data_IF_934954911880
#
_entry.id   IF_934954911880
#
_cell.length_a   1.000
_cell.length_b   1.000
_cell.length_c   1.000
_cell.angle_alpha   90.00
_cell.angle_beta   90.00
_cell.angle_gamma   90.00
#
_symmetry.space_group_name_H-M   'P 1'
#
loop_
_entity.id
_entity.type
_entity.pdbx_description
1 polymer ?
#
# COMPACT_ATOMS: atom_id res chain seq x y z
N UNK A 1 15.56 -51.17 -13.47
CA UNK A 1 15.20 -50.61 -14.49
C UNK A 1 14.92 -49.46 -14.07
N UNK A 2 15.12 -48.02 -13.65
CA UNK A 2 14.10 -46.73 -13.18
C UNK A 2 13.50 -46.03 -14.28
N UNK A 3 12.27 -45.87 -14.28
CA UNK A 3 11.43 -45.23 -15.05
C UNK A 3 12.56 -44.13 -15.16
N UNK A 4 11.91 -43.23 -16.83
CA UNK A 4 12.57 -41.55 -16.88
C UNK A 4 11.43 -40.84 -16.37
N UNK A 5 12.06 -39.89 -15.36
CA UNK A 5 11.85 -38.87 -15.53
C UNK A 5 10.94 -38.34 -16.74
N UNK A 6 9.67 -37.99 -16.95
CA UNK A 6 9.19 -36.77 -17.82
C UNK A 6 9.01 -35.44 -16.67
N UNK A 7 10.10 -34.86 -17.63
CA UNK A 7 10.31 -33.80 -16.73
C UNK A 7 9.76 -32.49 -17.87
N UNK A 8 8.32 -32.59 -18.92
CA UNK A 8 8.05 -31.64 -19.35
C UNK A 8 6.93 -30.83 -19.10
N UNK A 9 6.36 -32.28 -17.69
CA UNK A 9 5.00 -31.73 -17.22
C UNK A 9 4.72 -31.00 -15.98
N UNK A 10 5.88 -30.89 -15.64
CA UNK A 10 6.15 -30.10 -13.77
C UNK A 10 5.59 -28.52 -14.39
N UNK A 11 5.91 -27.82 -14.78
CA UNK A 11 5.49 -26.46 -15.39
C UNK A 11 3.71 -26.23 -15.25
N UNK A 12 3.14 -27.48 -16.38
CA UNK A 12 1.87 -27.03 -16.61
C UNK A 12 1.15 -27.79 -15.01
N UNK A 13 1.82 -28.72 -14.17
CA UNK A 13 1.31 -29.18 -13.22
C UNK A 13 1.40 -28.07 -12.08
N UNK A 14 2.59 -27.15 -12.09
CA UNK A 14 2.60 -26.02 -11.14
C UNK A 14 1.51 -24.94 -11.70
N UNK A 15 1.44 -24.56 -12.46
CA UNK A 15 0.57 -23.40 -13.11
C UNK A 15 -1.11 -23.84 -12.73
N UNK A 16 -1.07 -24.76 -13.22
CA UNK A 16 -2.66 -24.99 -13.31
C UNK A 16 -2.71 -26.40 -12.08
N UNK A 17 -2.05 -27.15 -11.83
CA UNK A 17 -2.19 -28.23 -10.62
C UNK A 17 -3.15 -27.45 -9.26
N UNK A 18 -3.95 -28.56 -8.83
CA UNK A 18 -4.09 -28.14 -7.59
C UNK A 18 -4.31 -29.52 -6.78
N UNK A 19 -4.55 -29.41 -5.63
CA UNK A 19 -4.83 -30.63 -4.49
C UNK A 19 -6.69 -30.97 -4.59
N UNK A 20 -6.93 -32.20 -4.43
CA UNK A 20 -8.07 -32.69 -4.27
C UNK A 20 -8.48 -32.60 -3.16
N UNK A 21 -9.46 -31.56 -3.11
CA UNK A 21 -9.92 -32.23 -1.48
C UNK A 21 -10.80 -33.25 -0.99
N UNK A 22 -10.31 -33.82 0.13
CA UNK A 22 -11.33 -35.36 0.16
C UNK A 22 -12.47 -35.17 0.94
N UNK A 23 -13.01 -33.72 1.07
CA UNK A 23 -14.47 -33.79 0.67
C UNK A 23 -15.29 -32.32 0.63
N UNK A 24 -16.54 -32.96 0.21
CA UNK A 24 -17.27 -31.17 -0.58
C UNK A 24 -17.38 -29.96 0.18
N UNK A 25 -17.32 -30.34 1.45
CA UNK A 25 -17.41 -29.11 2.30
C UNK A 25 -15.85 -28.43 2.47
N UNK A 26 -14.32 -29.41 2.24
CA UNK A 26 -13.51 -28.65 2.53
C UNK A 26 -13.59 -27.85 0.46
N UNK A 27 -13.74 -28.58 -0.30
CA UNK A 27 -13.62 -27.47 -1.35
C UNK A 27 -14.41 -26.62 -1.41
N UNK A 28 -15.71 -26.09 -0.79
CA UNK A 28 -16.33 -25.31 -0.54
C UNK A 28 -16.12 -24.01 0.22
N UNK A 29 -15.10 -24.05 1.18
CA UNK A 29 -14.30 -23.79 2.12
C UNK A 29 -13.18 -23.17 1.85
N UNK A 30 -12.49 -23.66 0.45
CA UNK A 30 -11.44 -23.70 0.18
C UNK A 30 -11.48 -22.06 -1.46
N UNK A 31 -13.02 -22.60 -1.64
CA UNK A 31 -13.65 -21.40 -3.07
C UNK A 31 -13.67 -20.52 -2.23
N UNK A 32 -14.52 -20.59 -0.67
CA UNK A 32 -15.19 -19.22 0.14
C UNK A 32 -13.89 -18.42 -0.01
N UNK A 33 -13.02 -18.89 0.76
CA UNK A 33 -11.39 -18.05 1.82
C UNK A 33 -10.52 -17.84 -0.05
N UNK A 34 -10.40 -18.83 -0.81
CA UNK A 34 -9.93 -17.84 -2.09
C UNK A 34 -10.79 -16.65 -2.50
N UNK A 35 -11.72 -16.86 -2.87
CA UNK A 35 -12.73 -15.41 -3.57
C UNK A 35 -12.67 -14.51 -2.47
N UNK A 36 -12.77 -14.36 -1.15
CA UNK A 36 -12.86 -13.83 -0.15
C UNK A 36 -11.10 -12.67 0.13
N UNK A 37 -10.13 -13.78 -0.09
CA UNK A 37 -8.68 -13.19 0.09
C UNK A 37 -8.38 -12.52 -1.03
N UNK A 38 -9.25 -13.00 -2.77
CA UNK A 38 -8.26 -12.52 -3.60
C UNK A 38 -9.33 -11.47 -4.04
N UNK A 39 -10.78 -10.74 -3.51
CA UNK A 39 -11.60 -10.02 -3.65
C UNK A 39 -10.86 -8.80 -2.96
N UNK A 40 -10.73 -9.04 -1.45
CA UNK A 40 -9.93 -8.34 -0.10
C UNK A 40 -8.85 -7.64 -0.94
N UNK A 41 -7.82 -8.48 -1.60
CA UNK A 41 -6.94 -7.62 -2.48
C UNK A 41 -6.99 -6.92 -3.47
N UNK A 42 -8.14 -7.65 -4.32
CA UNK A 42 -7.87 -6.92 -5.62
C UNK A 42 -8.63 -5.78 -5.22
N UNK A 43 -9.37 -5.38 -3.91
CA UNK A 43 -10.19 -4.40 -3.82
C UNK A 43 -9.19 -3.25 -3.05
N UNK A 44 -8.22 -3.59 -2.12
CA UNK A 44 -7.04 -3.08 -1.75
C UNK A 44 -5.97 -2.65 -3.04
N UNK A 45 -5.92 -3.60 -3.89
CA UNK A 45 -4.97 -3.16 -4.95
C UNK A 45 -6.11 -2.33 -6.20
N UNK A 46 -7.29 -1.83 -6.16
CA UNK A 46 -7.91 -1.01 -6.97
C UNK A 46 -8.09 0.09 -6.21
N UNK A 47 -8.34 0.44 -5.03
CA UNK A 47 -7.87 1.17 -4.23
C UNK A 47 -6.52 2.48 -4.50
N UNK A 48 -5.64 1.70 -5.00
CA UNK A 48 -4.76 2.06 -4.72
C UNK A 48 -4.31 2.76 -6.61
N UNK A 49 -5.18 2.33 -7.18
CA UNK A 49 -5.04 2.73 -8.83
C UNK A 49 -5.78 4.27 -9.20
N UNK A 50 -5.13 5.12 -10.05
CA UNK A 50 -3.61 4.81 -10.24
C UNK A 50 -2.97 5.01 -8.58
N UNK A 51 -1.73 4.30 -8.92
CA UNK A 51 -0.69 4.66 -8.27
C UNK A 51 -0.48 5.98 -6.95
N UNK A 52 -0.76 6.01 -6.28
CA UNK A 52 -0.06 7.17 -5.11
C UNK A 52 1.19 7.30 -4.90
N UNK A 53 1.48 8.80 -4.68
CA UNK A 53 2.86 8.96 -4.31
C UNK A 53 3.48 8.45 -3.53
N UNK A 54 2.77 8.20 -2.10
CA UNK A 54 3.51 7.51 -0.83
C UNK A 54 3.43 6.54 -0.95
N UNK A 55 2.73 5.83 -2.38
CA UNK A 55 3.50 3.92 -2.71
C UNK A 55 4.87 3.65 -3.22
N UNK A 56 5.20 4.70 -3.75
CA UNK A 56 6.26 5.09 -4.35
C UNK A 56 7.55 5.42 -3.80
N UNK A 57 7.39 6.07 -2.48
CA UNK A 57 7.96 6.51 -1.29
C UNK A 57 8.05 5.50 -0.23
N UNK A 58 6.98 5.09 -0.31
CA UNK A 58 7.26 3.68 0.76
C UNK A 58 8.16 2.45 -0.03
N UNK A 59 8.12 2.61 -1.48
CA UNK A 59 8.96 1.69 -1.78
C UNK A 59 10.27 1.55 -2.20
N UNK A 60 10.63 3.04 -2.22
CA UNK A 60 12.06 3.95 -1.90
C UNK A 60 12.58 3.76 -0.53
N UNK A 61 11.70 3.57 0.67
CA UNK A 61 12.30 3.75 1.91
C UNK A 61 12.52 2.30 1.99
N UNK A 62 12.00 1.27 1.80
CA UNK A 62 12.52 -0.51 1.35
C UNK A 62 13.78 -0.42 1.16
N UNK A 63 14.15 0.47 0.12
CA UNK A 63 15.41 0.30 -0.58
C UNK A 63 15.17 -0.15 -2.11
N UNK A 64 13.92 -0.31 -2.73
CA UNK A 64 13.76 -1.60 -3.86
C UNK A 64 14.39 -0.46 -5.23
N UNK A 65 15.01 -1.43 -6.40
CA UNK A 65 15.38 -0.32 -7.33
C UNK A 65 14.07 -0.09 -8.16
N UNK A 66 14.60 1.05 -9.12
CA UNK A 66 13.07 1.53 -10.24
C UNK A 66 11.78 1.96 -8.74
N UNK A 67 11.93 2.75 -7.94
CA UNK A 67 11.16 2.61 -7.28
C UNK A 67 9.18 2.86 -7.73
N UNK A 68 9.64 3.77 -8.60
CA UNK A 68 8.23 4.27 -9.53
C UNK A 68 7.82 2.96 -9.76
N UNK A 69 8.08 2.24 -10.61
CA UNK A 69 7.72 0.90 -11.50
C UNK A 69 7.62 -0.14 -10.80
N UNK A 70 8.25 -0.53 -9.51
CA UNK A 70 7.78 -1.41 -8.33
C UNK A 70 6.64 -1.27 -7.83
N UNK A 71 6.22 0.12 -7.21
CA UNK A 71 5.30 0.57 -6.63
C UNK A 71 3.92 0.25 -7.76
N UNK A 72 4.31 0.72 -8.46
CA UNK A 72 3.15 0.30 -9.83
C UNK A 72 2.86 -1.20 -9.92
N UNK A 73 3.55 -2.03 -10.26
CA UNK A 73 4.07 -3.17 -10.13
C UNK A 73 3.22 -4.16 -8.74
N UNK A 74 3.33 -3.15 -7.56
CA UNK A 74 2.54 -3.69 -6.49
C UNK A 74 1.49 -3.49 -6.63
N UNK A 75 1.19 -2.64 -6.85
CA UNK A 75 -0.64 -2.20 -7.00
C UNK A 75 -1.30 -3.25 -7.70
N UNK A 76 -0.58 -3.20 -9.11
CA UNK A 76 -1.31 -3.68 -10.26
C UNK A 76 -1.33 -5.55 -9.64
N UNK A 77 -0.11 -6.16 -9.58
CA UNK A 77 -0.04 -7.33 -8.59
C UNK A 77 -1.13 -7.54 -7.63
N UNK A 78 -1.62 -7.02 -6.87
CA UNK A 78 -2.87 -6.67 -6.06
C UNK A 78 -3.93 -6.99 -6.74
N UNK A 79 -4.25 -6.21 -7.14
CA UNK A 79 -5.75 -6.19 -7.96
C UNK A 79 -5.41 -7.28 -9.06
N UNK A 80 -4.76 -7.17 -9.94
CA UNK A 80 -4.79 -8.62 -11.26
C UNK A 80 -4.80 -9.62 -10.35
N UNK A 81 -3.78 -10.07 -9.84
CA UNK A 81 -3.09 -11.48 -9.47
C UNK A 81 -4.18 -11.76 -8.06
N UNK A 82 -5.14 -10.71 -8.06
CA UNK A 82 -6.16 -10.84 -6.65
C UNK A 82 -7.51 -11.13 -7.34
N UNK A 83 -7.49 -10.90 -8.53
CA UNK A 83 -8.73 -10.75 -9.98
C UNK A 83 -8.59 -12.71 -9.71
N UNK A 84 -7.18 -13.20 -10.58
CA UNK A 84 -6.63 -14.07 -10.92
C UNK A 84 -7.01 -14.98 -10.05
N UNK A 85 -6.75 -14.87 -8.62
CA UNK A 85 -6.73 -15.83 -7.50
C UNK A 85 -8.47 -16.13 -6.89
N UNK A 86 -9.27 -15.08 -6.73
CA UNK A 86 -10.53 -15.46 -6.64
C UNK A 86 -11.07 -16.16 -7.55
N UNK A 87 -10.57 -15.89 -8.61
CA UNK A 87 -11.40 -16.80 -9.98
C UNK A 87 -10.94 -17.88 -9.91
N UNK A 88 -9.60 -18.42 -9.42
CA UNK A 88 -9.06 -19.70 -9.54
C UNK A 88 -8.25 -19.78 -10.99
N UNK A 89 -8.06 -19.22 -11.49
CA UNK A 89 -7.28 -18.82 -12.62
C UNK A 89 -5.49 -18.46 -12.50
N UNK A 90 -4.95 -19.76 -13.14
CA UNK A 90 -3.56 -19.90 -12.83
C UNK A 90 -3.54 -19.33 -10.95
N UNK A 91 -3.75 -20.59 -10.21
CA UNK A 91 -3.80 -19.87 -8.66
C UNK A 91 -2.78 -19.54 -7.76
N UNK A 92 -2.00 -20.96 -8.31
CA UNK A 92 -0.27 -20.61 -7.40
C UNK A 92 0.50 -19.34 -8.05
N UNK A 93 0.69 -19.38 -9.16
CA UNK A 93 2.17 -17.86 -9.61
C UNK A 93 0.60 -16.83 -9.05
N UNK A 94 -0.18 -16.95 -9.13
CA UNK A 94 -1.52 -15.94 -8.43
C UNK A 94 -1.17 -15.75 -7.38
N UNK A 95 -1.02 -16.34 -6.56
CA UNK A 95 -0.78 -16.38 -5.05
C UNK A 95 0.29 -16.21 -4.58
N UNK A 96 1.59 -16.93 -5.48
CA UNK A 96 2.94 -16.09 -5.07
C UNK A 96 3.03 -15.16 -5.14
N UNK A 97 2.38 -14.67 -6.50
CA UNK A 97 2.66 -12.94 -6.91
C UNK A 97 2.06 -11.58 -5.85
N UNK A 98 0.87 -12.18 -5.08
CA UNK A 98 0.26 -11.80 -4.41
C UNK A 98 1.09 -11.84 -2.74
N UNK A 99 1.77 -13.26 -2.54
CA UNK A 99 2.31 -13.46 -1.43
C UNK A 99 3.81 -12.73 -1.35
N UNK A 100 4.37 -12.78 -2.81
CA UNK A 100 5.25 -11.16 -3.00
C UNK A 100 5.67 -10.22 -1.72
N UNK A 101 3.81 -9.67 -2.63
CA UNK A 101 3.93 -8.54 -2.19
C UNK A 101 3.62 -8.35 -0.81
N UNK A 102 2.96 -8.79 -0.38
CA UNK A 102 2.46 -9.00 1.07
C UNK A 102 4.01 -9.25 2.31
N UNK A 103 4.70 -10.26 1.46
CA UNK A 103 5.70 -10.37 2.19
C UNK A 103 7.10 -8.87 2.44
N UNK A 104 6.94 -8.24 1.01
CA UNK A 104 7.88 -7.15 0.87
C UNK A 104 7.07 -5.92 1.73
N UNK A 105 5.88 -6.25 1.87
CA UNK A 105 4.89 -4.98 3.10
C UNK A 105 5.44 -5.62 4.14
N UNK A 106 5.13 -6.62 4.42
CA UNK A 106 5.47 -7.42 5.99
C UNK A 106 6.76 -7.04 6.62
N UNK A 107 7.85 -7.62 5.37
CA UNK A 107 9.37 -7.94 6.51
C UNK A 107 9.67 -6.74 5.43
N UNK A 108 10.04 -5.88 4.68
CA UNK A 108 10.79 -5.15 4.01
C UNK A 108 10.08 -3.95 4.46
N UNK A 109 9.10 -3.22 4.76
CA UNK A 109 8.50 -1.94 5.04
C UNK A 109 8.36 -2.13 6.67
N UNK A 110 7.49 -3.01 6.73
CA UNK A 110 6.91 -2.91 8.62
C UNK A 110 8.05 -3.74 9.41
N UNK A 111 9.19 -4.33 9.03
CA UNK A 111 10.25 -4.94 9.44
C UNK A 111 9.71 -6.11 10.60
N UNK A 112 8.57 -6.55 10.15
CA UNK A 112 8.35 -7.56 11.27
C UNK A 112 9.07 -8.94 11.49
N UNK A 113 8.84 -9.39 12.42
CA UNK A 113 9.48 -10.83 12.97
C UNK A 113 8.18 -11.84 12.04
N UNK A 114 8.43 -12.64 11.16
CA UNK A 114 8.71 -13.51 10.45
C UNK A 114 6.75 -14.19 11.28
N UNK A 115 6.62 -14.22 12.09
CA UNK A 115 5.76 -15.37 12.91
C UNK A 115 4.93 -15.11 13.72
N UNK A 116 5.23 -14.27 14.67
CA UNK A 116 4.96 -14.07 15.95
C UNK A 116 3.85 -12.38 15.73
N UNK A 117 4.24 -11.65 14.94
CA UNK A 117 3.64 -10.22 15.10
C UNK A 117 1.79 -10.20 14.42
N UNK A 118 1.47 -9.61 14.96
CA UNK A 118 -0.19 -9.65 14.69
C UNK A 118 -0.45 -8.45 13.44
N UNK A 119 -0.13 -8.44 12.40
CA UNK A 119 -0.17 -7.66 11.05
C UNK A 119 -1.07 -8.00 10.43
N UNK A 120 -1.68 -7.56 9.87
CA UNK A 120 -2.36 -7.54 8.47
C UNK A 120 -1.75 -8.42 7.30
N UNK A 121 -0.59 -7.80 6.66
CA UNK A 121 0.21 -8.10 5.60
C UNK A 121 0.36 -9.19 5.75
N UNK A 122 1.44 -9.55 7.07
CA UNK A 122 1.94 -10.66 7.57
C UNK A 122 0.97 -12.17 7.58
N UNK A 123 -0.40 -11.14 7.95
CA UNK A 123 -1.50 -12.73 7.93
C UNK A 123 -1.81 -13.39 6.79
N UNK A 124 -2.00 -11.84 5.86
CA UNK A 124 -2.35 -12.37 4.58
C UNK A 124 -0.67 -13.14 3.71
N UNK A 125 0.55 -12.83 4.50
CA UNK A 125 1.51 -13.43 3.69
C UNK A 125 1.03 -15.15 3.51
N UNK A 126 1.00 -14.99 4.68
CA UNK A 126 1.01 -16.71 5.38
C UNK A 126 -0.38 -17.66 4.86
N UNK A 127 -1.22 -16.71 3.93
CA UNK A 127 -2.15 -17.65 3.99
C UNK A 127 -2.52 -17.76 2.49
N UNK A 128 -1.42 -16.85 1.45
CA UNK A 128 -1.06 -16.89 0.61
C UNK A 128 -0.19 -18.08 -0.23
N UNK A 129 0.74 -18.26 1.13
CA UNK A 129 1.50 -19.20 0.83
C UNK A 129 0.42 -20.86 0.83
N UNK A 130 -0.33 -20.61 1.99
CA UNK A 130 -1.55 -21.85 1.37
C UNK A 130 -2.01 -22.17 0.34
N UNK A 131 -2.24 -21.20 -0.41
CA UNK A 131 -2.86 -20.96 -1.23
C UNK A 131 -1.68 -21.31 -2.54
N UNK A 132 -0.52 -21.18 -2.30
CA UNK A 132 0.70 -22.03 -3.04
C UNK A 132 0.98 -22.83 -2.91
N UNK A 133 0.20 -23.52 -1.89
CA UNK A 133 0.63 -25.03 -1.69
C UNK A 133 -0.36 -25.81 -2.16
N UNK A 134 -1.38 -25.20 -1.90
CA UNK A 134 -2.99 -25.85 -2.60
C UNK A 134 -3.13 -26.21 -3.73
N UNK A 135 -2.85 -24.61 -4.28
CA UNK A 135 -3.29 -24.47 -5.38
C UNK A 135 -5.21 -23.96 -5.38
N UNK A 136 -6.37 -24.15 -6.60
CA UNK A 136 -7.34 -23.71 -6.48
C UNK A 136 -8.51 -24.64 -5.92
N UNK A 137 -8.44 -25.78 -5.81
CA UNK A 137 -9.45 -26.73 -5.47
C UNK A 137 -10.00 -27.41 -6.90
N UNK A 138 -10.94 -28.13 -6.19
CA UNK A 138 -11.88 -28.28 -7.48
C UNK A 138 -13.10 -27.81 -8.06
N UNK A 139 -13.37 -26.44 -7.22
CA UNK A 139 -14.32 -25.64 -7.84
C UNK A 139 -13.06 -24.16 -8.16
N UNK A 140 -12.83 -24.82 -9.21
CA UNK A 140 -11.69 -23.50 -9.75
C UNK A 140 -12.09 -23.23 -11.22
N UNK A 141 -11.51 -22.17 -11.90
CA UNK A 141 -10.99 -21.96 -13.43
C UNK A 141 -10.32 -22.88 -14.12
N UNK A 142 -9.47 -23.30 -13.14
CA UNK A 142 -8.17 -23.97 -13.25
C UNK A 142 -8.30 -25.88 -13.53
N UNK A 143 -9.54 -26.26 -12.53
CA UNK A 143 -10.13 -27.54 -12.49
C UNK A 143 -11.12 -26.98 -13.55
N UNK A 144 -11.70 -26.68 -13.97
CA UNK A 144 -13.03 -26.65 -14.84
C UNK A 144 -12.26 -26.64 -16.33
N UNK A 145 -11.14 -25.82 -16.85
CA UNK A 145 -10.52 -25.73 -17.84
C UNK A 145 -9.61 -26.99 -18.28
N UNK A 146 -9.05 -28.11 -16.85
CA UNK A 146 -9.08 -29.51 -17.19
C UNK A 146 -9.71 -30.10 -17.76
N UNK A 147 -10.70 -30.21 -17.08
CA UNK A 147 -12.52 -30.93 -17.26
C UNK A 147 -12.45 -30.56 -18.56
N UNK A 148 -12.41 -29.36 -19.32
CA UNK A 148 -13.57 -28.86 -20.19
C UNK A 148 -12.07 -29.76 -21.56
N UNK A 149 -10.50 -29.95 -21.28
CA UNK A 149 -9.52 -30.17 -21.94
C UNK A 149 -10.21 -31.40 -22.27
N UNK A 150 -10.46 -32.04 -21.68
CA UNK A 150 -10.90 -33.80 -21.79
C UNK A 150 -12.41 -33.69 -23.03
N UNK A 151 -12.91 -32.83 -23.27
CA UNK A 151 -14.31 -32.55 -24.30
C UNK A 151 -13.83 -32.61 -25.74
N UNK A 152 -13.66 -33.16 -26.72
CA UNK A 152 -13.53 -32.53 -28.49
C UNK A 152 -14.24 -31.42 -28.12
N UNK A 153 -13.64 -30.10 -28.18
CA UNK A 153 -14.29 -28.60 -29.16
C UNK A 153 -13.98 -27.07 -27.73
N UNK A 154 -13.51 -28.40 -26.67
CA UNK A 154 -13.20 -26.99 -26.03
C UNK A 154 -12.33 -25.89 -25.88
N UNK A 155 -11.42 -26.11 -26.80
CA UNK A 155 -10.19 -25.32 -27.16
C UNK A 155 -10.83 -23.67 -27.19
N UNK A 156 -11.46 -23.53 -27.78
CA UNK A 156 -11.96 -21.69 -28.30
C UNK A 156 -12.55 -21.31 -26.58
N UNK A 157 -12.88 -21.45 -26.03
CA UNK A 157 -13.41 -21.44 -24.97
C UNK A 157 -12.07 -20.92 -24.00
N UNK A 158 -11.41 -21.76 -23.86
CA UNK A 158 -10.07 -21.87 -22.84
C UNK A 158 -9.13 -20.63 -23.55
N UNK A 159 -9.28 -20.53 -24.81
CA UNK A 159 -8.38 -19.55 -25.09
C UNK A 159 -8.68 -18.22 -24.82
N UNK A 160 -10.47 -18.09 -25.11
CA UNK A 160 -10.84 -16.55 -25.14
C UNK A 160 -10.73 -16.32 -23.29
N UNK A 161 -10.36 -17.19 -22.50
CA UNK A 161 -10.26 -16.74 -20.56
C UNK A 161 -9.30 -16.20 -20.51
N UNK A 162 -8.12 -16.79 -21.67
CA UNK A 162 -6.75 -16.09 -21.40
C UNK A 162 -6.31 -15.12 -21.83
N UNK A 163 -7.10 -14.81 -22.55
CA UNK A 163 -7.35 -13.58 -23.58
C UNK A 163 -7.62 -12.31 -23.05
N UNK A 164 -8.42 -12.69 -22.23
CA UNK A 164 -9.08 -11.61 -21.61
C UNK A 164 -8.66 -10.92 -20.35
N UNK A 165 -7.31 -11.28 -20.03
CA UNK A 165 -6.65 -10.93 -18.76
C UNK A 165 -5.57 -9.75 -19.91
N UNK A 166 -4.90 -9.95 -20.71
CA UNK A 166 -4.49 -9.12 -21.29
C UNK A 166 -4.81 -8.21 -21.65
N UNK A 167 -6.15 -8.36 -22.34
CA UNK A 167 -7.04 -7.29 -22.82
C UNK A 167 -7.62 -6.47 -21.48
N UNK A 168 -8.02 -7.19 -20.66
CA UNK A 168 -8.16 -6.56 -19.61
C UNK A 168 -7.15 -5.32 -18.83
N UNK A 169 -5.87 -6.13 -19.02
CA UNK A 169 -4.41 -4.90 -18.50
C UNK A 169 -4.37 -3.82 -20.04
N UNK A 170 -4.68 -4.11 -21.04
CA UNK A 170 -4.22 -3.71 -22.33
C UNK A 170 -5.22 -2.03 -22.30
N UNK A 171 -6.54 -2.54 -21.93
CA UNK A 171 -7.82 -1.55 -21.54
C UNK A 171 -7.14 -0.91 -20.50
N UNK A 172 -6.94 -1.28 -19.38
CA UNK A 172 -6.39 -0.69 -18.25
C UNK A 172 -5.66 0.38 -18.66
N UNK A 173 -4.23 -0.47 -19.32
CA UNK A 173 -3.28 0.52 -19.96
C UNK A 173 -3.40 1.95 -20.66
N UNK A 174 -4.62 1.73 -21.56
CA UNK A 174 -5.28 2.40 -22.47
C UNK A 174 -6.26 3.59 -22.15
N UNK A 175 -6.74 2.66 -20.63
CA UNK A 175 -7.92 4.11 -20.12
C UNK A 175 -7.38 4.99 -19.05
N UNK A 176 -5.53 4.66 -18.26
CA UNK A 176 -4.92 5.02 -17.23
C UNK A 176 -3.47 5.43 -17.63
N UNK A 177 -3.19 5.03 -18.81
CA UNK A 177 -2.27 6.24 -19.35
C UNK A 177 -2.70 7.10 -20.27
N UNK A 178 -3.06 8.04 -19.81
CA UNK A 178 -2.66 9.11 -19.79
C UNK A 178 -1.59 9.44 -18.69
N UNK A 179 -0.50 9.48 -19.49
CA UNK A 179 0.67 10.45 -18.37
C UNK A 179 0.13 11.66 -17.88
N UNK A 180 -0.01 11.44 -16.38
CA UNK A 180 -0.04 12.28 -15.46
C UNK A 180 0.82 13.78 -16.14
N UNK A 181 -0.35 14.99 -16.61
CA UNK A 181 0.56 16.28 -16.86
C UNK A 181 2.17 15.57 -15.55
N UNK A 182 2.82 16.16 -16.01
CA UNK A 182 3.79 16.79 -15.48
C UNK A 182 3.41 18.46 -15.14
N UNK A 183 2.29 18.14 -13.94
CA UNK A 183 2.96 19.52 -12.76
C UNK A 183 3.89 19.70 -12.24
N UNK A 184 4.39 19.71 -12.59
CA UNK A 184 5.44 21.09 -11.60
C UNK A 184 3.87 21.48 -10.61
N UNK A 185 4.85 21.01 -9.34
CA UNK A 185 4.00 21.56 -7.98
C UNK A 185 3.78 22.88 -8.37
N UNK A 186 2.50 23.10 -8.96
CA UNK A 186 2.10 24.59 -9.22
C UNK A 186 1.47 24.77 -7.76
N UNK A 187 2.13 26.19 -7.71
CA UNK A 187 2.44 27.06 -6.54
C UNK A 187 1.34 27.39 -6.05
N UNK A 188 -0.48 27.13 -6.38
CA UNK A 188 -1.37 27.95 -6.05
C UNK A 188 -2.36 26.91 -5.27
N UNK A 189 -1.78 26.36 -3.93
CA UNK A 189 -2.72 25.93 -3.12
C UNK A 189 -2.81 26.83 -2.39
N UNK A 190 -4.77 27.59 -2.33
CA UNK A 190 -4.50 28.25 -1.83
C UNK A 190 -5.28 28.01 -0.09
N UNK A 191 -4.57 28.18 0.76
CA UNK A 191 -4.97 27.97 2.52
C UNK A 191 -5.84 28.91 2.21
N UNK A 192 -7.20 28.44 2.94
CA UNK A 192 -8.36 29.46 3.76
C UNK A 192 -7.81 28.79 5.47
N UNK A 193 -7.27 27.22 5.88
CA UNK A 193 -7.31 26.98 6.65
C UNK A 193 -6.07 26.07 6.84
N UNK A 194 -5.64 25.50 7.98
CA UNK A 194 -4.24 24.99 8.16
C UNK A 194 -4.38 24.29 9.69
N UNK A 195 -4.73 23.02 9.47
CA UNK A 195 -4.54 22.14 10.43
C UNK A 195 -3.18 21.29 10.77
N UNK A 196 -2.96 21.09 12.20
CA UNK A 196 -1.85 20.28 12.58
C UNK A 196 -2.29 18.70 13.08
N UNK A 197 -2.39 17.86 12.64
CA UNK A 197 -2.24 16.34 12.64
C UNK A 197 -1.30 15.61 13.05
N UNK A 198 -1.16 14.84 14.13
CA UNK A 198 -0.75 14.16 14.80
C UNK A 198 -0.55 12.99 15.46
N UNK A 199 0.36 12.70 15.78
CA UNK A 199 0.27 11.13 17.37
C UNK A 199 -0.38 12.20 18.53
N UNK A 200 -0.36 13.50 18.65
CA UNK A 200 -0.72 14.02 19.56
C UNK A 200 -2.17 14.53 19.66
N UNK A 201 -3.15 14.26 18.58
CA UNK A 201 -4.54 14.66 18.38
C UNK A 201 -5.64 13.57 17.57
N UNK A 202 -4.97 12.15 18.14
CA UNK A 202 -5.13 11.06 16.74
C UNK A 202 -5.05 11.20 15.35
N UNK A 203 -4.60 11.96 14.79
CA UNK A 203 -4.39 12.58 12.99
C UNK A 203 -5.78 13.43 13.36
N UNK A 204 -6.33 13.87 13.97
CA UNK A 204 -7.66 14.97 13.35
C UNK A 204 -6.98 16.31 12.95
N UNK A 205 -8.00 16.59 11.61
CA UNK A 205 -8.18 17.34 10.96
C UNK A 205 -8.76 18.98 11.34
N UNK A 206 -9.44 18.57 12.47
CA UNK A 206 -10.72 19.57 12.97
C UNK A 206 -10.10 19.75 14.11
N UNK A 207 -9.13 19.24 14.75
CA UNK A 207 -8.74 19.72 16.61
C UNK A 207 -7.10 20.31 15.88
N UNK A 208 -6.97 21.39 17.03
CA UNK A 208 -5.84 21.76 16.60
C UNK A 208 -5.38 22.43 15.36
N UNK A 209 -6.57 23.33 15.11
CA UNK A 209 -6.33 24.19 13.53
C UNK A 209 -5.36 25.46 14.40
N UNK A 210 -4.71 25.74 13.43
CA UNK A 210 -3.76 27.04 13.63
C UNK A 210 -4.40 28.35 13.03
N UNK A 211 -3.42 29.51 13.51
CA UNK A 211 -4.36 30.87 13.55
C UNK A 211 -3.13 31.77 12.63
N UNK A 212 -3.69 32.55 11.62
CA UNK A 212 -2.66 33.21 10.82
C UNK A 212 -2.28 33.82 11.93
N UNK A 213 -0.69 34.72 11.33
CA UNK A 213 0.36 35.74 12.06
C UNK A 213 -0.07 37.01 12.14
N UNK A 214 -0.69 37.59 12.58
CA UNK A 214 -0.68 39.13 11.70
C UNK A 214 -0.48 40.09 11.04
N UNK A 215 1.37 39.90 11.75
CA UNK A 215 2.40 40.90 11.12
C UNK A 215 3.14 40.01 9.89
N UNK A 216 2.93 38.68 9.78
CA UNK A 216 3.85 37.75 8.93
C UNK A 216 2.73 37.10 7.82
N UNK A 217 2.21 37.70 6.63
CA UNK A 217 1.07 37.19 6.00
C UNK A 217 1.57 35.88 5.34
N UNK A 218 0.79 34.82 5.02
CA UNK A 218 1.18 33.42 4.77
C UNK A 218 1.53 32.53 6.06
N UNK A 219 1.86 33.30 7.18
CA UNK A 219 2.77 32.60 8.10
C UNK A 219 1.67 31.70 9.14
N UNK A 220 1.15 30.95 9.70
CA UNK A 220 0.36 30.09 10.43
C UNK A 220 0.86 29.86 11.26
N UNK A 221 0.77 29.35 12.21
CA UNK A 221 1.24 29.37 13.84
C UNK A 221 0.06 28.92 15.01
N UNK A 222 0.58 27.86 15.85
CA UNK A 222 -0.48 26.57 16.46
C UNK A 222 0.64 26.55 17.77
N UNK A 223 0.28 26.53 19.02
CA UNK A 223 1.09 26.02 20.41
C UNK A 223 -0.02 24.67 20.72
N UNK A 224 1.26 23.55 21.07
CA UNK A 224 0.83 22.01 20.72
C UNK A 224 1.44 21.62 22.56
N UNK A 225 0.98 21.34 23.23
CA UNK A 225 1.41 21.03 24.78
C UNK A 225 1.59 18.91 24.40
N UNK A 226 2.82 18.77 24.46
CA UNK A 226 3.27 17.41 24.41
C UNK A 226 3.37 16.53 25.89
N UNK A 227 2.60 15.89 26.28
CA UNK A 227 2.49 15.54 28.03
C UNK A 227 3.31 14.73 28.28
N UNK A 228 4.15 14.04 27.10
CA UNK A 228 4.97 12.61 27.51
C UNK A 228 6.28 12.66 26.57
N UNK A 229 7.27 12.22 27.34
CA UNK A 229 8.89 12.17 26.38
C UNK A 229 8.61 11.02 25.19
N UNK A 230 8.65 11.52 24.23
CA UNK A 230 8.74 10.55 22.75
C UNK A 230 8.91 11.27 21.44
N UNK A 231 8.96 9.75 20.86
CA UNK A 231 8.66 10.41 18.99
C UNK A 231 7.53 11.39 18.90
N UNK A 232 7.17 12.09 18.36
CA UNK A 232 6.04 12.83 17.92
C UNK A 232 5.84 12.98 16.91
N UNK A 233 5.07 12.68 15.74
CA UNK A 233 4.96 12.17 14.14
C UNK A 233 3.57 13.82 13.86
N UNK A 234 3.97 13.97 12.96
CA UNK A 234 3.17 14.99 12.52
C UNK A 234 2.90 15.59 11.16
N UNK A 235 1.99 15.74 10.76
CA UNK A 235 1.66 17.11 9.36
C UNK A 235 1.05 18.10 9.26
N UNK A 236 1.15 18.66 8.48
CA UNK A 236 0.59 20.05 8.22
C UNK A 236 -0.93 19.35 6.76
N UNK A 237 -1.83 20.47 6.96
CA UNK A 237 -2.90 19.45 6.37
C UNK A 237 -4.17 21.29 5.47
N UNK A 238 -4.20 21.52 4.68
CA UNK A 238 -4.43 22.88 3.69
C UNK A 238 -5.76 21.94 4.16
N UNK A 239 -7.25 22.90 4.03
CA UNK A 239 -8.34 23.06 3.73
C UNK A 239 -9.02 21.82 4.43
N UNK A 240 -8.76 21.59 5.78
CA UNK A 240 -9.34 20.09 6.24
C UNK A 240 -9.59 18.59 4.95
N UNK A 241 -8.53 18.90 4.09
CA UNK A 241 -8.35 17.91 3.30
C UNK A 241 -6.80 17.22 3.75
N UNK A 242 -6.56 16.20 3.51
CA UNK A 242 -5.10 15.15 3.16
C UNK A 242 -4.44 15.01 2.07
N UNK A 243 -5.74 16.04 0.50
CA UNK A 243 -5.14 16.11 -0.55
C UNK A 243 -3.82 17.03 -0.61
N UNK A 244 -4.18 18.27 0.22
CA UNK A 244 -3.56 19.29 0.96
C UNK A 244 -2.61 19.42 1.71
N UNK A 245 -1.90 18.01 1.80
CA UNK A 245 -1.04 17.79 3.04
C UNK A 245 0.54 17.82 2.59
N UNK A 246 0.74 18.49 3.67
CA UNK A 246 2.61 18.92 3.94
C UNK A 246 3.31 17.91 4.67
N UNK A 247 4.27 17.38 4.02
CA UNK A 247 5.23 16.70 5.35
C UNK A 247 6.65 16.88 4.82
N UNK A 248 7.05 15.87 5.23
CA UNK A 248 8.78 15.55 4.44
C UNK A 248 9.02 13.98 4.61
N UNK A 249 10.37 13.81 3.26
CA UNK A 249 10.50 12.89 3.21
C UNK A 249 12.21 12.97 3.15
N UNK A 250 12.70 13.76 3.64
CA UNK A 250 14.31 14.37 3.18
C UNK A 250 14.92 14.17 4.63
N UNK A 251 14.15 13.71 5.87
CA UNK A 251 14.24 13.91 7.40
C UNK A 251 15.89 13.68 7.49
N UNK A 252 16.65 14.38 8.30
CA UNK A 252 18.32 13.88 8.65
C UNK A 252 18.27 14.13 10.08
N UNK A 253 17.45 15.16 10.85
CA UNK A 253 17.45 15.46 12.40
C UNK A 253 15.84 15.19 12.44
N UNK A 254 15.95 14.76 14.15
CA UNK A 254 14.17 14.63 14.59
C UNK A 254 14.87 15.43 15.70
N UNK A 255 15.62 16.03 16.03
CA UNK A 255 15.68 17.32 17.22
C UNK A 255 15.20 18.69 17.09
N UNK A 256 15.03 18.92 18.30
CA UNK A 256 14.25 20.54 18.23
C UNK A 256 15.16 21.77 18.58
N UNK A 257 15.50 22.68 18.48
CA UNK A 257 14.32 23.16 17.48
C UNK A 257 14.53 22.42 16.01
N UNK A 258 13.59 22.63 15.19
CA UNK A 258 13.34 21.98 13.89
C UNK A 258 12.62 23.01 12.73
N UNK A 259 13.40 22.95 11.85
CA UNK A 259 12.99 23.88 10.69
C UNK A 259 13.61 23.14 9.58
N UNK A 260 12.41 22.98 8.38
CA UNK A 260 12.29 22.16 7.46
C UNK A 260 11.52 22.83 6.27
N UNK A 261 11.12 22.46 4.98
CA UNK A 261 10.36 22.57 3.98
C UNK A 261 9.15 21.39 3.72
N UNK A 262 7.91 21.98 4.20
CA UNK A 262 7.05 20.81 3.81
C UNK A 262 6.68 20.39 2.70
N UNK A 263 7.05 19.40 1.80
CA UNK A 263 6.76 18.83 0.86
C UNK A 263 5.50 18.33 1.00
N UNK A 264 4.77 19.09 -0.54
CA UNK A 264 3.32 18.08 -0.61
C UNK A 264 3.21 16.61 -0.98
N UNK A 265 2.06 16.30 0.02
CA UNK A 265 2.44 14.33 -0.15
C UNK A 265 3.27 14.12 0.80
N UNK A 266 4.36 14.65 0.78
CA UNK A 266 5.56 14.06 1.77
C UNK A 266 5.01 13.13 2.79
N UNK A 267 6.14 12.61 3.61
CA UNK A 267 6.03 11.80 4.70
C UNK A 267 5.66 12.11 6.22
N UNK A 268 5.33 11.89 7.18
CA UNK A 268 5.23 12.15 8.58
C UNK A 268 6.76 12.75 9.07
N UNK A 269 6.60 14.18 9.41
CA UNK A 269 7.37 15.27 10.05
C UNK A 269 7.84 14.32 11.58
N UNK A 270 8.79 13.90 12.15
CA UNK A 270 9.32 13.41 13.00
C UNK A 270 10.10 14.28 14.28
N UNK A 271 9.22 14.25 15.16
CA UNK A 271 10.75 15.27 16.30
C UNK A 271 10.45 14.44 17.73
N UNK A 272 12.12 14.65 18.30
CA UNK A 272 11.78 14.19 19.94
C UNK A 272 11.79 14.97 20.77
N UNK A 273 10.68 14.80 21.35
CA UNK A 273 10.38 15.71 22.94
C UNK A 273 11.17 14.84 23.93
N UNK A 274 11.88 15.31 24.48
CA UNK A 274 12.94 14.85 25.53
C UNK A 274 12.27 14.84 27.35
N UNK A 275 11.37 15.55 27.14
CA UNK A 275 10.37 15.88 28.52
C UNK A 275 9.16 16.80 28.00
N UNK A 276 8.23 16.98 28.96
CA UNK A 276 6.97 17.42 28.41
C UNK A 276 6.84 18.55 28.04
N UNK A 277 6.41 19.40 27.02
CA UNK A 277 6.91 20.79 26.75
C UNK A 277 5.82 20.93 26.00
N UNK A 278 5.13 22.28 25.70
CA UNK A 278 4.81 23.56 25.03
C UNK A 278 5.60 23.83 23.57
N UNK A 279 5.28 23.63 22.26
CA UNK A 279 5.90 23.21 21.29
C UNK A 279 4.89 25.06 20.50
N UNK A 280 5.62 25.40 19.83
CA UNK A 280 4.95 26.08 19.03
C UNK A 280 5.73 26.04 17.52
N UNK A 281 4.68 25.71 16.36
CA UNK A 281 4.74 25.27 15.39
C UNK A 281 4.27 26.52 14.93
N UNK A 282 5.33 26.48 13.47
CA UNK A 282 4.86 27.88 12.46
C UNK A 282 5.05 26.98 11.14
N UNK A 283 4.29 27.38 10.45
CA UNK A 283 4.35 27.37 8.79
C UNK A 283 4.00 28.59 7.88
N UNK A 284 5.14 28.82 6.86
CA UNK A 284 5.00 29.74 6.21
C UNK A 284 3.86 28.86 4.74
N UNK A 285 2.81 28.95 4.53
CA UNK A 285 2.19 28.57 3.25
C UNK A 285 2.56 29.14 2.30
N UNK A 286 3.57 30.12 1.66
CA UNK A 286 3.96 30.72 0.59
C UNK A 286 5.15 30.19 0.12
N UNK A 287 5.90 29.67 1.23
CA UNK A 287 7.34 28.72 0.90
C UNK A 287 7.52 27.84 1.37
N UNK A 288 6.25 27.19 1.61
CA UNK A 288 6.25 26.01 2.94
C UNK A 288 7.14 25.33 3.38
N UNK A 289 7.91 26.75 4.33
CA UNK A 289 9.12 26.23 5.37
C UNK A 289 8.37 26.46 6.83
N UNK A 290 8.72 25.56 7.81
CA UNK A 290 8.29 25.19 8.90
C UNK A 290 8.95 25.49 9.77
N UNK A 291 8.62 25.95 11.25
CA UNK A 291 9.78 25.76 12.22
C UNK A 291 9.19 25.19 13.30
N UNK A 292 9.72 24.93 14.39
CA UNK A 292 9.30 23.64 15.41
C UNK A 292 9.78 23.93 16.36
N UNK A 293 9.60 24.79 17.72
CA UNK A 293 9.86 25.07 18.65
C UNK A 293 9.88 24.64 20.22
N UNK A 294 10.57 24.69 21.87
CA UNK A 294 9.98 24.62 22.30
C UNK A 294 10.08 25.87 23.14
N UNK A 295 8.73 26.00 23.22
CA UNK A 295 8.57 27.63 23.81
C UNK A 295 7.86 27.27 25.67
N UNK A 296 7.87 26.25 26.11
CA UNK A 296 7.65 26.21 27.53
C UNK A 296 8.04 24.81 27.71
N UNK A 297 8.80 24.26 29.22
CA UNK A 297 8.94 23.23 29.22
C UNK A 297 8.17 23.06 30.75
N UNK A 298 7.72 21.95 31.03
CA UNK A 298 7.38 21.97 32.53
C UNK A 298 8.78 21.72 33.30
N UNK A 299 8.85 22.44 34.17
CA UNK A 299 10.10 22.44 35.28
C UNK A 299 10.17 20.62 36.58
N UNK A 300 10.92 20.01 36.27
CA UNK A 300 11.16 19.02 37.26
C UNK A 300 10.37 18.83 38.99
#
# INVERSE_FOLDING_TARGET
>A
MTAPHDRSGWLARFLFGSATPPSPFLDVLLLLSRLYAGLAIAGAGLDKLPTPSWMVDQVGQIGLPMTEVSAHAACLTEFVAGLLLAAGLMTRPAALAVATVMGVASFGYHRLTPILDMHIAQGLFWLFIVFVAIGGGTLSLDALMRRMRRRPGARATVVAMIAAVPLALGLYYDFLWSPPAATAPTTDIEFESVAIAGSFNDWSLTDDLMSPVADRPGVWRREITIDAPGVVELKFAGNASWDNDLGENDEQDVSLPREGTGEPRGGNIRIIVERPSTLAIELDTSTLAYLIEVVAADQE
#
